data_IF_581415368275
#
_entry.id   IF_581415368275
#
_cell.length_a   1.000
_cell.length_b   1.000
_cell.length_c   1.000
_cell.angle_alpha   90.00
_cell.angle_beta   90.00
_cell.angle_gamma   90.00
#
_symmetry.space_group_name_H-M   'P 1'
#
loop_
_entity.id
_entity.type
_entity.pdbx_description
1 polymer ?
#
# COMPACT_ATOMS: atom_id res chain seq x y z
N UNK A 1 -28.48 -27.64 -57.42
CA UNK A 1 -27.61 -26.40 -57.73
C UNK A 1 -27.87 -25.40 -56.12
N UNK A 2 -27.10 -26.03 -54.42
CA UNK A 2 -26.22 -25.67 -53.84
C UNK A 2 -26.96 -24.09 -53.85
N UNK A 3 -27.23 -23.37 -52.61
CA UNK A 3 -26.01 -23.14 -51.96
C UNK A 3 -26.32 -22.92 -50.08
N UNK A 4 -25.42 -24.07 -49.08
CA UNK A 4 -24.98 -23.71 -47.60
C UNK A 4 -25.31 -22.10 -47.30
N UNK A 5 -25.72 -21.87 -46.23
CA UNK A 5 -25.02 -21.15 -45.09
C UNK A 5 -25.52 -21.50 -44.12
N UNK A 6 -24.58 -22.17 -42.92
CA UNK A 6 -24.39 -22.54 -41.94
C UNK A 6 -23.80 -21.12 -41.65
N UNK A 7 -24.53 -20.92 -40.39
CA UNK A 7 -24.51 -19.81 -39.00
C UNK A 7 -24.35 -20.56 -37.97
N UNK A 8 -23.13 -20.58 -37.67
CA UNK A 8 -22.89 -21.62 -36.33
C UNK A 8 -22.68 -20.38 -35.60
N UNK A 9 -23.63 -19.79 -35.14
CA UNK A 9 -23.18 -18.70 -33.53
C UNK A 9 -22.39 -19.25 -32.67
N UNK A 10 -20.90 -19.26 -32.79
CA UNK A 10 -20.27 -19.35 -31.53
C UNK A 10 -20.18 -18.25 -30.45
N UNK A 11 -21.48 -18.40 -29.34
CA UNK A 11 -21.55 -17.50 -28.36
C UNK A 11 -19.99 -18.40 -27.53
N UNK A 12 -18.66 -17.60 -27.67
CA UNK A 12 -17.84 -17.76 -26.72
C UNK A 12 -18.45 -17.23 -25.30
N UNK A 13 -19.14 -17.94 -24.37
CA UNK A 13 -19.19 -17.58 -22.84
C UNK A 13 -17.90 -17.40 -22.21
N UNK A 14 -17.37 -15.85 -22.63
CA UNK A 14 -16.38 -15.38 -21.98
C UNK A 14 -16.87 -15.70 -19.91
N UNK A 15 -16.43 -16.92 -19.99
CA UNK A 15 -16.94 -16.36 -18.23
C UNK A 15 -15.68 -15.95 -17.41
N UNK A 16 -16.11 -15.39 -16.10
CA UNK A 16 -14.62 -14.73 -15.41
C UNK A 16 -13.35 -15.38 -15.77
N UNK A 17 -12.64 -15.42 -15.99
CA UNK A 17 -10.84 -16.21 -15.78
C UNK A 17 -10.68 -15.88 -14.07
N UNK A 18 -11.13 -16.62 -13.51
CA UNK A 18 -10.84 -16.69 -12.28
C UNK A 18 -9.28 -16.41 -11.84
N UNK A 19 -8.33 -14.86 -11.31
CA UNK A 19 -7.25 -15.03 -11.38
C UNK A 19 -6.73 -16.44 -10.43
N UNK A 20 -5.40 -17.02 -11.01
CA UNK A 20 -4.53 -17.85 -9.91
C UNK A 20 -4.08 -17.14 -8.64
N UNK A 21 -3.61 -15.86 -8.97
CA UNK A 21 -3.07 -15.10 -7.84
C UNK A 21 -3.43 -13.83 -8.02
N UNK A 22 -3.87 -12.73 -6.99
CA UNK A 22 -3.87 -11.28 -6.74
C UNK A 22 -2.97 -10.81 -6.06
N UNK A 23 -2.29 -10.22 -6.75
CA UNK A 23 -1.21 -9.02 -6.10
C UNK A 23 -1.96 -7.95 -5.00
N UNK A 24 -1.65 -7.29 -4.21
CA UNK A 24 -2.49 -6.49 -3.31
C UNK A 24 -1.47 -5.63 -2.90
N UNK A 25 -1.65 -4.22 -2.78
CA UNK A 25 -0.67 -3.34 -2.38
C UNK A 25 -1.22 -2.64 -0.79
N UNK A 26 -0.84 -2.78 -0.21
CA UNK A 26 -1.55 -2.37 0.92
C UNK A 26 -0.56 -1.15 1.62
N UNK A 27 -0.90 0.04 1.91
CA UNK A 27 -0.54 0.90 2.97
C UNK A 27 -0.34 0.69 4.56
N UNK A 28 0.70 0.82 4.44
CA UNK A 28 1.25 0.59 6.10
C UNK A 28 1.78 1.58 7.14
N UNK A 29 1.62 2.54 6.07
CA UNK A 29 2.00 3.87 6.70
C UNK A 29 3.46 4.42 6.86
N UNK A 30 3.71 5.67 7.34
CA UNK A 30 4.86 6.21 6.85
C UNK A 30 5.95 5.96 5.49
N UNK A 31 4.93 6.31 4.12
CA UNK A 31 5.86 5.70 3.10
C UNK A 31 6.03 4.38 2.54
N UNK A 32 5.53 3.69 3.58
CA UNK A 32 5.59 2.00 3.25
C UNK A 32 4.70 1.54 2.70
N UNK A 33 5.02 0.76 1.40
CA UNK A 33 3.62 -0.02 0.93
C UNK A 33 4.12 -1.88 0.97
N UNK A 34 3.18 -2.54 1.58
CA UNK A 34 3.29 -4.04 1.44
C UNK A 34 2.82 -4.68 0.22
N UNK A 35 3.28 -5.20 -0.35
CA UNK A 35 3.69 -5.81 -1.63
C UNK A 35 3.08 -7.42 -1.16
N UNK A 36 1.51 -7.45 -1.01
CA UNK A 36 1.23 -9.01 -0.89
C UNK A 36 0.27 -9.56 -1.73
N UNK A 37 0.57 -11.01 -1.68
CA UNK A 37 -0.16 -11.57 -2.46
C UNK A 37 -1.09 -13.16 -1.96
N UNK A 38 -2.15 -12.92 -2.80
CA UNK A 38 -2.88 -14.40 -2.42
C UNK A 38 -3.70 -14.97 -3.83
N UNK A 39 -3.43 -16.52 -3.48
CA UNK A 39 -4.01 -17.43 -4.55
C UNK A 39 -4.73 -18.47 -4.02
N UNK A 40 -4.88 -19.36 -5.49
CA UNK A 40 -5.90 -20.84 -5.58
C UNK A 40 -4.91 -21.53 -5.43
N UNK A 41 -3.71 -21.33 -5.72
CA UNK A 41 -2.60 -22.20 -6.17
C UNK A 41 -1.27 -21.58 -6.04
N UNK A 42 -0.09 -22.34 -5.10
CA UNK A 42 0.82 -22.03 -5.07
C UNK A 42 1.59 -21.28 -6.00
N UNK A 43 2.08 -20.26 -5.92
CA UNK A 43 3.11 -19.34 -6.80
C UNK A 43 4.65 -20.52 -6.75
N UNK A 44 5.33 -20.41 -7.71
CA UNK A 44 6.51 -20.89 -7.80
C UNK A 44 7.78 -19.71 -7.56
N UNK A 45 7.53 -18.44 -8.57
CA UNK A 45 7.92 -17.60 -8.63
C UNK A 45 7.01 -16.29 -8.94
N UNK A 46 7.63 -14.70 -8.55
CA UNK A 46 7.14 -13.76 -9.23
C UNK A 46 8.46 -13.07 -9.55
N UNK A 47 8.02 -12.41 -10.75
CA UNK A 47 8.73 -11.02 -11.44
C UNK A 47 7.79 -10.30 -11.37
N UNK A 48 7.77 -9.12 -10.81
CA UNK A 48 7.07 -7.66 -10.72
C UNK A 48 7.78 -6.52 -10.95
N UNK A 49 7.06 -5.76 -11.54
CA UNK A 49 7.25 -4.56 -12.05
C UNK A 49 6.92 -3.33 -11.18
N UNK A 50 7.53 -2.75 -10.34
CA UNK A 50 7.00 -1.71 -8.99
C UNK A 50 7.55 -0.46 -8.83
N UNK A 51 6.33 0.35 -9.19
CA UNK A 51 6.24 1.92 -10.31
C UNK A 51 5.73 3.10 -9.18
N UNK A 52 6.24 3.94 -8.90
CA UNK A 52 5.65 5.03 -8.57
C UNK A 52 5.18 6.47 -9.14
N UNK A 53 4.13 7.19 -9.02
CA UNK A 53 3.97 8.46 -10.17
C UNK A 53 5.01 9.33 -9.63
N UNK A 54 5.29 9.92 -8.16
CA UNK A 54 5.98 10.34 -7.56
C UNK A 54 7.36 10.03 -6.84
N UNK A 55 8.10 10.83 -6.41
CA UNK A 55 9.02 10.89 -5.58
C UNK A 55 9.95 9.38 -6.53
N UNK A 56 10.96 8.66 -5.45
CA UNK A 56 11.42 7.25 -5.54
C UNK A 56 11.33 6.54 -4.67
N UNK A 57 11.68 4.96 -4.85
CA UNK A 57 11.35 4.27 -4.35
C UNK A 57 12.85 3.76 -3.47
N UNK A 58 13.46 3.83 -2.12
CA UNK A 58 14.61 3.97 -1.65
C UNK A 58 14.71 2.65 -0.79
N UNK A 59 14.23 1.91 -0.53
CA UNK A 59 14.31 0.71 0.13
C UNK A 59 13.18 -0.67 -0.16
N UNK A 60 14.29 -2.03 -0.30
CA UNK A 60 12.53 -3.13 -0.26
C UNK A 60 13.55 -3.60 1.44
N UNK A 61 12.57 -4.38 1.89
CA UNK A 61 12.31 -5.05 3.45
C UNK A 61 11.70 -6.19 3.25
N UNK A 62 11.45 -6.59 4.62
CA UNK A 62 10.90 -7.80 5.20
C UNK A 62 10.36 -8.91 4.28
N UNK A 63 11.53 -9.03 3.27
CA UNK A 63 11.49 -10.19 2.45
C UNK A 63 12.10 -11.64 2.98
N UNK A 64 11.82 -12.67 2.60
CA UNK A 64 12.77 -13.65 2.83
C UNK A 64 13.67 -13.93 2.23
N UNK A 65 14.77 -14.86 2.90
CA UNK A 65 16.17 -15.24 2.77
C UNK A 65 16.33 -16.25 2.29
N UNK A 66 16.69 -16.92 0.97
CA UNK A 66 17.29 -18.43 1.20
C UNK A 66 16.23 -19.54 0.76
N UNK A 67 16.70 -20.69 1.01
CA UNK A 67 15.90 -21.91 0.61
C UNK A 67 14.94 -22.24 1.79
N UNK A 68 14.03 -22.97 1.60
CA UNK A 68 12.98 -24.02 2.60
C UNK A 68 12.73 -23.32 3.82
N UNK A 69 12.06 -21.84 3.73
CA UNK A 69 12.19 -20.91 4.89
C UNK A 69 10.03 -20.24 4.94
N UNK A 70 9.40 -20.79 4.29
CA UNK A 70 7.94 -20.68 3.60
C UNK A 70 7.96 -19.48 3.00
N UNK A 71 8.46 -19.09 2.48
CA UNK A 71 8.73 -17.84 1.47
C UNK A 71 9.97 -17.58 0.30
N UNK A 72 9.71 -16.90 -0.46
CA UNK A 72 10.22 -16.46 -1.56
C UNK A 72 11.84 -15.63 -1.87
N UNK A 73 12.64 -16.76 -1.35
CA UNK A 73 13.98 -16.54 -0.68
C UNK A 73 14.79 -15.98 -1.98
N UNK A 74 14.43 -16.90 -3.06
CA UNK A 74 15.69 -17.02 -4.04
C UNK A 74 15.39 -15.75 -5.27
N UNK A 75 16.51 -14.87 -5.12
CA UNK A 75 16.17 -13.99 -6.12
C UNK A 75 17.63 -14.08 -7.65
N UNK A 76 16.54 -14.46 -8.43
CA UNK A 76 16.85 -14.51 -9.70
C UNK A 76 18.10 -14.43 -10.06
N UNK A 77 17.91 -13.19 -10.65
CA UNK A 77 19.27 -11.57 -10.99
C UNK A 77 20.19 -11.24 -10.28
N UNK A 78 20.06 -11.17 -8.72
CA UNK A 78 20.91 -11.36 -8.05
C UNK A 78 21.83 -12.49 -7.67
N UNK A 79 20.90 -13.91 -7.72
CA UNK A 79 21.35 -15.32 -6.90
C UNK A 79 22.39 -15.52 -7.95
N UNK A 80 22.70 -15.36 -9.41
CA UNK A 80 24.35 -15.33 -10.33
C UNK A 80 24.83 -14.64 -9.99
N UNK A 81 25.10 -13.44 -9.26
CA UNK A 81 26.29 -12.51 -9.22
C UNK A 81 26.47 -12.29 -7.78
N UNK A 82 25.66 -12.71 -6.17
CA UNK A 82 26.25 -12.89 -5.43
C UNK A 82 25.92 -14.54 -4.49
N UNK A 83 25.38 -15.40 -4.97
CA UNK A 83 25.34 -16.58 -4.47
C UNK A 83 26.43 -17.69 -4.83
N UNK A 84 27.41 -18.32 -4.12
CA UNK A 84 28.17 -19.55 -4.70
C UNK A 84 27.42 -20.69 -3.74
N UNK A 85 27.19 -21.58 -5.17
CA UNK A 85 27.14 -22.73 -4.71
C UNK A 85 27.76 -23.59 -5.08
N UNK A 86 27.65 -24.52 -3.84
CA UNK A 86 28.86 -25.65 -3.44
C UNK A 86 28.64 -27.21 -4.64
N UNK A 87 30.01 -26.67 -5.96
CA UNK A 87 29.55 -27.90 -7.02
C UNK A 87 29.77 -29.29 -6.88
N UNK A 88 29.93 -29.57 -5.34
CA UNK A 88 30.15 -31.29 -5.06
C UNK A 88 28.84 -31.17 -4.32
N UNK A 89 28.17 -30.68 -3.42
CA UNK A 89 27.15 -30.66 -3.08
C UNK A 89 25.93 -30.16 -3.42
N UNK A 90 26.08 -29.28 -4.33
CA UNK A 90 24.60 -28.29 -4.68
C UNK A 90 24.32 -27.66 -3.94
N UNK A 91 24.58 -27.13 -2.43
CA UNK A 91 24.11 -26.46 -1.32
C UNK A 91 25.08 -25.21 -1.29
N UNK A 92 23.35 -23.89 -0.84
CA UNK A 92 24.21 -22.79 -0.59
C UNK A 92 24.59 -22.38 0.73
N UNK A 93 25.91 -22.64 1.13
CA UNK A 93 26.24 -22.41 2.44
C UNK A 93 26.29 -20.66 3.37
N UNK A 94 25.91 -20.28 2.63
CA UNK A 94 25.78 -18.53 3.07
C UNK A 94 24.66 -17.62 2.07
N UNK A 95 23.37 -17.39 3.10
CA UNK A 95 22.37 -16.78 2.48
C UNK A 95 22.79 -15.23 2.01
N UNK A 96 23.45 -15.01 3.45
CA UNK A 96 23.32 -13.64 3.54
C UNK A 96 24.35 -12.91 3.38
N UNK A 97 24.39 -13.04 2.13
CA UNK A 97 25.53 -12.18 1.10
C UNK A 97 24.90 -10.74 0.93
N UNK A 98 26.12 -10.02 1.05
CA UNK A 98 26.09 -8.61 1.06
C UNK A 98 25.78 -8.56 -0.22
N UNK A 99 24.37 -7.48 -0.64
CA UNK A 99 23.90 -7.17 -2.19
C UNK A 99 22.85 -8.31 -2.35
N UNK A 100 22.68 -9.34 -1.70
CA UNK A 100 21.60 -10.34 -2.41
C UNK A 100 20.51 -9.62 -1.92
N UNK A 101 19.27 -9.22 -2.86
CA UNK A 101 18.17 -8.75 -2.55
C UNK A 101 17.58 -9.14 -3.48
N UNK A 102 15.66 -8.72 -3.85
CA UNK A 102 15.05 -9.18 -4.74
C UNK A 102 14.90 -7.99 -5.71
N UNK A 103 15.30 -6.94 -5.26
CA UNK A 103 15.58 -6.10 -6.74
C UNK A 103 16.92 -6.22 -7.75
N UNK A 104 15.87 -6.41 -9.02
CA UNK A 104 16.74 -6.65 -10.28
C UNK A 104 18.02 -5.48 -10.42
N UNK A 105 18.77 -5.99 -10.74
CA UNK A 105 19.82 -4.53 -11.31
C UNK A 105 19.55 -3.88 -13.01
N UNK A 106 19.23 -2.55 -12.90
CA UNK A 106 19.16 -1.91 -13.80
C UNK A 106 19.60 -1.96 -14.77
N UNK A 107 20.66 -2.88 -14.99
CA UNK A 107 21.24 -3.14 -16.50
C UNK A 107 20.93 -4.25 -17.03
N UNK A 108 19.93 -5.20 -16.19
CA UNK A 108 19.60 -6.04 -16.31
C UNK A 108 18.22 -5.95 -17.72
N UNK A 109 18.58 -7.15 -18.89
CA UNK A 109 17.24 -7.22 -19.85
C UNK A 109 15.51 -7.17 -18.72
N UNK A 110 15.17 -5.99 -19.22
CA UNK A 110 13.61 -5.86 -18.84
C UNK A 110 13.76 -5.31 -17.38
N UNK A 111 14.43 -5.30 -16.47
CA UNK A 111 14.80 -4.40 -15.20
C UNK A 111 14.66 -3.27 -15.19
N UNK A 112 13.77 -2.28 -14.28
CA UNK A 112 13.04 -1.07 -14.43
C UNK A 112 14.69 -0.18 -13.79
N UNK A 113 14.44 1.28 -13.39
CA UNK A 113 15.83 2.07 -12.49
C UNK A 113 16.39 1.85 -11.68
N UNK A 114 15.67 0.64 -10.89
CA UNK A 114 16.51 0.01 -9.54
C UNK A 114 16.17 1.01 -8.62
N UNK A 115 16.76 1.17 -7.32
CA UNK A 115 16.43 1.54 -5.86
C UNK A 115 17.06 3.20 -6.28
N UNK A 116 16.25 4.74 -5.64
CA UNK A 116 16.82 5.44 -6.18
C UNK A 116 15.72 6.20 -7.14
N UNK A 117 15.13 5.78 -7.61
CA UNK A 117 14.59 5.63 -8.84
C UNK A 117 12.72 5.76 -8.96
N UNK A 118 11.84 5.89 -9.62
CA UNK A 118 10.63 6.01 -9.52
C UNK A 118 9.94 4.39 -9.95
N UNK A 119 10.90 3.18 -10.21
CA UNK A 119 10.83 2.08 -10.81
C UNK A 119 11.49 0.91 -10.62
N UNK A 120 11.21 -0.05 -9.61
CA UNK A 120 12.33 -1.09 -9.10
C UNK A 120 10.98 -2.90 -10.46
N UNK A 121 12.34 -3.59 -10.73
CA UNK A 121 11.92 -4.68 -10.98
C UNK A 121 12.20 -5.55 -9.82
N UNK A 122 11.15 -6.56 -8.92
CA UNK A 122 11.48 -7.49 -8.08
C UNK A 122 11.54 -9.00 -9.00
N UNK A 123 12.28 -9.74 -8.74
CA UNK A 123 12.38 -11.32 -8.79
C UNK A 123 11.97 -12.39 -7.24
N UNK A 124 11.18 -13.03 -7.55
CA UNK A 124 11.26 -13.47 -6.18
C UNK A 124 10.58 -14.99 -6.43
N UNK A 125 11.60 -16.21 -5.95
CA UNK A 125 11.27 -17.35 -5.69
C UNK A 125 11.72 -18.43 -4.64
N UNK A 126 10.37 -19.25 -4.92
CA UNK A 126 10.50 -20.67 -3.75
C UNK A 126 11.41 -21.67 -4.04
N UNK A 127 12.46 -22.15 -3.40
CA UNK A 127 13.03 -23.00 -3.67
C UNK A 127 12.63 -23.85 -2.10
N UNK A 128 12.15 -25.10 -1.45
CA UNK A 128 11.68 -25.60 -0.32
C UNK A 128 11.70 -27.07 -0.67
N UNK A 129 11.64 -27.81 0.22
CA UNK A 129 11.37 -29.50 0.37
C UNK A 129 10.61 -29.65 1.58
N UNK A 130 10.39 -29.33 2.38
CA UNK A 130 9.43 -28.89 3.56
C UNK A 130 8.44 -28.19 3.75
N UNK A 131 8.80 -26.79 3.76
CA UNK A 131 8.41 -25.18 3.93
C UNK A 131 7.76 -25.03 3.00
N UNK A 132 7.29 -25.21 2.26
CA UNK A 132 6.43 -24.45 1.00
C UNK A 132 5.73 -23.12 1.58
N UNK A 133 5.88 -21.70 0.60
CA UNK A 133 4.93 -20.86 1.20
C UNK A 133 3.30 -20.96 0.97
N UNK A 134 2.51 -20.13 1.60
CA UNK A 134 1.29 -20.35 1.91
C UNK A 134 1.09 -19.93 0.79
N UNK A 135 -0.56 -20.02 0.78
CA UNK A 135 -1.12 -19.30 -0.10
C UNK A 135 -1.51 -18.03 -0.22
N UNK A 136 -1.30 -17.66 0.71
CA UNK A 136 -1.32 -16.11 0.67
C UNK A 136 0.05 -15.56 1.71
N UNK A 137 0.71 -14.22 1.86
CA UNK A 137 1.59 -13.75 2.58
C UNK A 137 2.02 -12.45 2.01
N UNK A 138 3.50 -11.68 2.57
CA UNK A 138 3.87 -10.91 1.85
C UNK A 138 4.97 -10.81 1.28
N UNK A 139 5.23 -10.82 0.15
CA UNK A 139 6.87 -10.65 -0.27
C UNK A 139 7.92 -9.48 0.01
N UNK A 140 6.79 -8.60 0.10
CA UNK A 140 7.80 -7.49 0.61
C UNK A 140 7.39 -5.80 1.15
N UNK A 141 7.76 -5.25 1.59
CA UNK A 141 7.55 -3.72 2.10
C UNK A 141 8.34 -2.96 1.33
N UNK A 142 8.08 -1.70 0.49
CA UNK A 142 8.87 -0.95 -0.41
C UNK A 142 8.93 0.38 0.85
N UNK A 143 9.63 1.22 0.20
CA UNK A 143 9.67 2.59 1.27
C UNK A 143 10.00 3.80 -0.01
N UNK A 144 8.95 4.31 0.19
CA UNK A 144 8.45 5.71 -1.16
C UNK A 144 9.10 6.70 -0.01
N UNK A 145 10.10 7.84 -0.98
CA UNK A 145 10.57 9.13 -0.34
C UNK A 145 9.58 9.96 -0.09
N UNK A 146 8.12 10.57 -0.58
CA UNK A 146 7.04 11.07 -0.42
C UNK A 146 6.03 10.18 -0.28
N UNK A 147 4.86 10.76 0.06
CA UNK A 147 3.26 10.24 -0.35
C UNK A 147 3.24 9.85 -2.00
N UNK A 148 3.18 8.85 -2.44
CA UNK A 148 2.65 8.53 -3.71
C UNK A 148 1.74 7.66 -4.25
N UNK A 149 1.36 7.24 -5.53
CA UNK A 149 0.64 6.13 -5.97
C UNK A 149 1.64 4.76 -6.26
N UNK A 150 1.48 3.80 -6.31
CA UNK A 150 2.10 2.57 -5.88
C UNK A 150 1.16 1.54 -7.27
N UNK A 151 2.24 1.34 -8.47
CA UNK A 151 1.32 0.45 -9.19
C UNK A 151 2.25 -0.71 -9.65
N UNK A 152 1.70 -1.77 -9.44
CA UNK A 152 2.71 -3.46 -9.61
C UNK A 152 2.05 -3.73 -10.92
N UNK A 153 2.91 -4.44 -11.71
CA UNK A 153 2.89 -4.94 -13.19
C UNK A 153 3.62 -6.38 -13.24
N UNK A 154 3.08 -6.94 -13.86
CA UNK A 154 3.85 -8.34 -14.44
C UNK A 154 4.49 -8.08 -15.21
N UNK A 155 5.90 -8.69 -15.37
CA UNK A 155 7.27 -8.76 -15.89
C UNK A 155 7.12 -9.92 -16.93
N UNK A 156 6.97 -9.53 -18.28
CA UNK A 156 6.63 -10.57 -19.17
C UNK A 156 8.26 -10.87 -19.62
N UNK A 157 9.50 -10.16 -19.70
CA UNK A 157 10.82 -10.35 -20.07
C UNK A 157 11.18 -11.34 -18.97
N UNK A 158 10.78 -10.87 -17.92
CA UNK A 158 11.81 -12.03 -16.74
C UNK A 158 10.66 -13.11 -16.11
N UNK A 159 9.61 -13.72 -17.28
CA UNK A 159 8.59 -14.58 -16.47
C UNK A 159 7.46 -14.22 -15.82
N UNK A 160 6.93 -13.08 -15.84
CA UNK A 160 5.62 -13.05 -14.89
C UNK A 160 5.42 -13.95 -13.68
N UNK A 161 4.26 -14.38 -13.49
CA UNK A 161 4.05 -14.93 -12.19
C UNK A 161 3.92 -16.23 -12.89
N UNK A 162 4.80 -17.47 -11.36
CA UNK A 162 4.73 -18.76 -12.20
C UNK A 162 4.48 -19.42 -11.45
N UNK A 163 3.34 -20.71 -11.85
CA UNK A 163 2.57 -21.68 -10.43
C UNK A 163 3.69 -22.82 -10.14
N UNK A 164 3.39 -23.81 -9.47
CA UNK A 164 4.72 -24.81 -9.38
C UNK A 164 4.75 -25.76 -10.50
N UNK A 165 3.42 -26.11 -11.52
CA UNK A 165 3.09 -26.71 -12.32
C UNK A 165 4.41 -25.90 -13.28
N UNK A 166 4.84 -25.10 -13.14
CA UNK A 166 5.10 -23.95 -14.76
C UNK A 166 4.59 -23.29 -15.73
N UNK A 167 3.38 -23.41 -15.23
CA UNK A 167 2.46 -22.46 -15.86
C UNK A 167 2.33 -20.97 -15.53
N UNK A 168 2.22 -20.37 -16.34
CA UNK A 168 1.82 -19.07 -15.72
C UNK A 168 1.33 -18.81 -15.13
N UNK A 169 0.71 -17.91 -14.42
CA UNK A 169 -0.50 -17.80 -13.83
C UNK A 169 -1.08 -16.35 -14.32
N UNK A 170 -2.39 -16.68 -14.29
CA UNK A 170 -3.23 -15.54 -14.41
C UNK A 170 -3.20 -14.56 -13.20
N UNK A 171 -2.72 -13.52 -13.23
CA UNK A 171 -2.71 -12.30 -12.57
C UNK A 171 -4.15 -11.13 -12.48
N UNK A 172 -4.51 -11.13 -10.77
CA UNK A 172 -5.24 -9.76 -10.76
C UNK A 172 -4.74 -8.95 -10.14
N UNK A 173 -4.55 -7.51 -10.79
CA UNK A 173 -3.66 -6.70 -10.00
C UNK A 173 -4.02 -5.38 -9.73
N UNK A 174 -5.66 -5.72 -9.91
CA UNK A 174 -7.32 -4.51 -9.62
C UNK A 174 -6.45 -4.07 -7.93
N UNK A 175 -5.98 -4.77 -7.10
CA UNK A 175 -5.25 -3.89 -5.62
C UNK A 175 -4.35 -3.71 -5.41
N UNK A 176 -3.68 -3.37 -6.87
CA UNK A 176 -2.26 -3.27 -7.09
C UNK A 176 -1.83 -1.78 -7.79
N UNK A 177 -2.84 -1.59 -8.59
CA UNK A 177 -3.09 -0.25 -9.55
C UNK A 177 -3.14 1.07 -8.68
N UNK A 178 -2.33 1.64 -8.95
CA UNK A 178 -2.73 3.47 -8.53
C UNK A 178 -3.09 3.47 -6.71
N UNK A 179 -2.70 2.54 -6.06
CA UNK A 179 -2.87 2.38 -4.34
C UNK A 179 -1.96 3.38 -3.86
N UNK A 180 -2.85 4.38 -3.08
CA UNK A 180 -2.02 5.62 -2.27
C UNK A 180 -1.90 5.06 -1.16
N UNK A 181 0.01 5.34 -1.20
CA UNK A 181 0.80 5.05 0.09
C UNK A 181 0.48 6.61 0.60
N UNK A 182 0.53 6.74 2.06
CA UNK A 182 0.66 7.92 2.59
C UNK A 182 2.14 7.97 2.88
N UNK A 183 2.70 9.66 3.13
CA UNK A 183 4.07 9.60 3.13
C UNK A 183 4.49 9.25 4.31
N UNK A 184 5.86 10.02 5.00
CA UNK A 184 5.94 9.99 5.53
C UNK A 184 5.79 11.17 6.69
N UNK A 185 4.68 10.53 7.26
CA UNK A 185 3.71 11.14 8.66
C UNK A 185 2.91 10.26 9.16
N UNK A 186 3.22 9.29 9.93
CA UNK A 186 2.08 8.53 10.18
C UNK A 186 1.06 8.94 11.00
N UNK A 187 0.05 8.03 10.73
CA UNK A 187 -1.42 8.21 10.88
C UNK A 187 -1.55 8.92 12.41
N UNK A 188 -2.57 10.26 12.45
CA UNK A 188 -2.23 10.81 13.70
C UNK A 188 -3.16 9.99 15.02
N UNK A 189 -4.03 8.91 14.05
CA UNK A 189 -5.09 8.45 15.44
C UNK A 189 -4.25 7.42 16.08
N UNK A 190 -5.27 6.85 17.27
CA UNK A 190 -5.09 6.00 18.15
C UNK A 190 -5.33 4.61 17.61
N UNK A 191 -6.35 4.41 16.19
CA UNK A 191 -6.61 3.43 15.54
C UNK A 191 -6.49 3.49 14.49
N UNK A 192 -5.57 2.61 13.51
CA UNK A 192 -5.16 2.74 11.94
C UNK A 192 -6.20 1.78 11.40
N UNK A 193 -6.95 1.25 11.93
CA UNK A 193 -8.19 0.29 11.08
C UNK A 193 -9.48 1.29 10.95
N UNK A 194 -10.08 2.14 11.69
CA UNK A 194 -10.77 3.02 11.46
C UNK A 194 -10.72 3.79 10.57
N UNK A 195 -9.09 4.42 10.49
CA UNK A 195 -8.38 5.23 9.19
C UNK A 195 -8.61 4.16 8.09
N UNK A 196 -8.51 2.96 7.60
CA UNK A 196 -8.89 1.70 6.79
C UNK A 196 -10.15 1.90 6.40
N UNK A 197 -10.97 1.73 7.74
CA UNK A 197 -12.81 1.94 7.53
C UNK A 197 -13.21 2.58 6.66
N UNK A 198 -12.60 4.55 7.07
CA UNK A 198 -12.98 5.40 6.31
C UNK A 198 -12.85 5.72 4.53
N UNK A 199 -12.08 4.62 4.52
CA UNK A 199 -11.21 5.27 3.14
C UNK A 199 -9.84 6.13 3.07
N UNK A 200 -9.33 6.18 4.38
CA UNK A 200 -7.78 6.79 4.63
C UNK A 200 -7.79 8.06 4.20
N UNK A 201 -8.93 8.72 5.02
CA UNK A 201 -8.90 10.44 4.56
C UNK A 201 -7.04 11.43 4.85
N UNK A 202 -6.31 11.29 3.83
CA UNK A 202 -5.04 12.14 4.18
C UNK A 202 -5.04 13.20 5.35
N UNK A 203 -6.10 13.81 5.72
CA UNK A 203 -6.29 15.01 6.78
C UNK A 203 -5.61 14.30 8.18
N UNK A 204 -6.21 13.14 8.33
CA UNK A 204 -5.44 12.03 9.41
C UNK A 204 -3.62 11.66 9.37
N UNK A 205 -3.30 12.13 8.44
CA UNK A 205 -1.46 11.91 8.24
C UNK A 205 -0.72 12.95 8.78
N UNK A 206 0.20 13.17 9.66
CA UNK A 206 0.79 14.43 10.35
C UNK A 206 1.28 14.80 8.98
N UNK A 207 2.27 14.29 8.68
CA UNK A 207 2.56 14.73 6.96
C UNK A 207 1.92 15.95 6.79
N UNK A 208 0.60 15.67 6.57
CA UNK A 208 -0.86 16.85 6.02
C UNK A 208 -1.33 17.68 7.16
N UNK A 209 -1.37 17.20 8.39
CA UNK A 209 -2.25 17.91 8.69
C UNK A 209 -1.34 17.28 10.71
N UNK A 210 -0.21 17.89 11.24
CA UNK A 210 0.14 17.56 12.31
C UNK A 210 -0.15 17.75 13.22
N UNK A 211 -1.49 18.66 12.96
CA UNK A 211 -2.48 18.80 14.52
C UNK A 211 -3.46 18.56 14.53
N UNK A 212 -4.23 17.35 14.11
CA UNK A 212 -5.64 16.82 13.31
C UNK A 212 -5.91 16.43 14.46
N UNK A 213 -5.35 15.62 15.29
CA UNK A 213 -5.67 14.85 16.40
C UNK A 213 -5.88 16.46 17.55
N UNK A 214 -5.50 17.50 17.95
CA UNK A 214 -5.63 18.77 18.55
C UNK A 214 -6.65 19.47 18.33
N UNK A 215 -7.48 19.74 17.39
CA UNK A 215 -9.02 20.07 16.67
C UNK A 215 -8.74 20.75 15.83
N UNK A 216 -7.46 20.80 14.82
CA UNK A 216 -7.17 21.49 13.73
C UNK A 216 -7.94 20.79 12.60
N UNK A 217 -9.01 21.22 11.91
CA UNK A 217 -9.65 20.49 11.09
C UNK A 217 -8.88 20.80 9.34
N UNK A 218 -8.48 22.03 9.20
CA UNK A 218 -8.13 22.77 8.21
C UNK A 218 -6.78 22.83 7.93
N UNK A 219 -5.73 22.89 8.98
CA UNK A 219 -4.28 22.44 8.85
C UNK A 219 -3.82 24.11 9.23
N UNK A 220 -4.33 25.05 9.39
CA UNK A 220 -4.31 26.30 9.04
C UNK A 220 -4.44 27.68 10.41
N UNK A 221 -3.36 28.11 10.51
CA UNK A 221 -3.35 28.97 11.82
C UNK A 221 -4.58 30.87 11.46
N UNK A 222 -5.08 30.66 12.73
CA UNK A 222 -5.70 31.92 12.15
C UNK A 222 -5.06 32.81 13.33
N UNK A 223 -5.47 34.42 12.62
CA UNK A 223 -5.36 35.78 13.26
C UNK A 223 -3.69 36.09 13.37
N UNK A 224 -3.62 37.19 14.13
CA UNK A 224 -1.63 37.75 14.36
C UNK A 224 -1.28 36.62 15.93
N UNK A 225 -2.24 36.10 16.29
CA UNK A 225 -1.96 35.03 17.58
C UNK A 225 -1.41 33.61 17.23
N UNK A 226 -1.72 33.40 15.46
CA UNK A 226 -1.56 32.02 14.98
C UNK A 226 -2.57 30.93 15.66
N UNK A 227 -3.69 31.46 16.05
CA UNK A 227 -4.65 30.04 17.04
C UNK A 227 -4.41 28.90 15.82
N UNK A 228 -4.57 27.36 15.82
CA UNK A 228 -4.46 26.19 15.13
C UNK A 228 -5.90 25.79 15.16
N UNK A 229 -6.20 26.01 16.24
CA UNK A 229 -7.78 25.60 16.10
C UNK A 229 -8.52 26.71 16.88
N UNK A 230 -9.29 26.98 15.48
CA UNK A 230 -10.19 28.34 15.72
C UNK A 230 -11.94 28.61 14.54
N UNK A 231 -12.01 28.98 14.60
CA UNK A 231 -12.88 29.51 14.02
C UNK A 231 -13.30 28.51 12.47
N UNK A 232 -12.51 28.67 11.43
CA UNK A 232 -12.91 27.72 10.40
C UNK A 232 -12.84 26.33 10.72
N UNK A 233 -12.13 26.11 11.89
CA UNK A 233 -12.13 24.32 12.43
C UNK A 233 -13.42 23.68 12.97
N UNK A 234 -14.53 24.73 13.93
CA UNK A 234 -15.51 24.95 14.13
C UNK A 234 -16.29 25.06 13.48
N UNK A 235 -15.81 25.78 11.77
CA UNK A 235 -17.33 25.82 10.80
C UNK A 235 -17.33 24.34 10.30
N UNK A 236 -15.77 23.51 9.88
CA UNK A 236 -15.78 21.94 9.67
C UNK A 236 -16.46 20.94 10.59
N UNK A 237 -16.49 21.18 11.87
CA UNK A 237 -16.89 20.56 12.98
C UNK A 237 -18.74 20.78 13.07
N UNK A 238 -18.85 22.09 12.97
CA UNK A 238 -20.58 21.92 12.75
C UNK A 238 -21.44 21.61 11.63
N UNK A 239 -20.33 21.26 10.38
CA UNK A 239 -20.85 20.96 9.25
C UNK A 239 -21.02 19.68 9.04
N UNK A 240 -20.08 18.82 10.24
CA UNK A 240 -20.03 17.43 10.57
C UNK A 240 -20.70 17.08 11.22
N UNK A 241 -21.34 17.75 12.16
CA UNK A 241 -21.99 17.40 13.44
C UNK A 241 -22.99 16.42 13.38
N UNK A 242 -22.97 14.90 14.22
CA UNK A 242 -23.57 13.99 14.27
C UNK A 242 -23.81 13.35 12.81
N UNK A 243 -23.02 13.38 11.62
CA UNK A 243 -23.34 12.51 10.64
C UNK A 243 -22.27 11.26 10.64
N UNK A 244 -23.02 10.54 9.93
CA UNK A 244 -22.29 9.14 9.82
C UNK A 244 -21.23 9.17 8.53
N UNK A 245 -20.36 8.46 8.65
CA UNK A 245 -19.19 8.42 7.57
C UNK A 245 -20.18 8.77 5.92
N UNK A 246 -21.09 7.64 5.59
CA UNK A 246 -21.91 7.36 4.24
C UNK A 246 -21.88 8.88 4.25
N UNK A 247 -22.48 10.06 5.30
CA UNK A 247 -23.16 11.38 4.64
C UNK A 247 -22.06 12.53 4.89
N UNK A 248 -20.90 12.02 5.20
CA UNK A 248 -19.66 13.02 5.28
C UNK A 248 -18.65 12.78 3.82
N UNK A 249 -18.87 11.33 3.56
CA UNK A 249 -17.70 10.83 2.25
C UNK A 249 -18.13 11.85 1.13
N UNK A 250 -16.97 12.36 0.82
CA UNK A 250 -16.86 13.44 -0.74
C UNK A 250 -17.60 14.36 -0.30
N UNK A 251 -18.12 14.88 0.82
CA UNK A 251 -18.95 16.41 1.49
C UNK A 251 -17.36 16.97 1.94
N UNK A 252 -17.78 18.43 1.37
CA UNK A 252 -16.05 19.69 1.62
C UNK A 252 -17.27 20.95 2.65
N UNK A 253 -16.45 21.96 3.30
CA UNK A 253 -16.68 22.99 3.71
C UNK A 253 -15.68 23.75 3.44
N UNK A 254 -15.83 24.71 2.86
CA UNK A 254 -14.28 25.50 2.60
C UNK A 254 -12.80 24.92 1.67
N UNK A 255 -13.38 23.89 1.04
CA UNK A 255 -12.35 23.00 0.47
C UNK A 255 -11.72 22.03 1.35
N UNK A 256 -12.10 21.59 3.06
CA UNK A 256 -11.67 21.13 3.91
C UNK A 256 -12.94 19.65 3.85
N UNK A 257 -12.68 18.56 3.35
CA UNK A 257 -13.45 17.31 3.69
C UNK A 257 -14.02 17.41 5.29
N UNK A 258 -15.13 17.13 5.60
CA UNK A 258 -15.25 17.14 6.85
C UNK A 258 -15.49 15.89 7.84
N UNK A 259 -15.12 15.01 6.87
CA UNK A 259 -14.32 14.14 8.38
C UNK A 259 -13.07 14.45 8.69
N UNK A 260 -12.29 15.64 8.31
CA UNK A 260 -10.97 16.16 8.94
C UNK A 260 -11.96 16.88 10.30
N UNK A 261 -12.61 16.88 10.70
CA UNK A 261 -13.15 17.22 12.13
C UNK A 261 -13.90 16.02 13.21
N UNK A 262 -13.44 14.93 12.59
CA UNK A 262 -13.41 13.91 13.67
C UNK A 262 -12.13 13.53 13.85
N UNK A 263 -11.83 14.03 15.36
CA UNK A 263 -10.29 14.62 15.59
C UNK A 263 -10.00 12.77 16.48
N UNK A 264 -10.77 12.67 17.13
CA UNK A 264 -10.40 10.89 18.04
C UNK A 264 -10.72 10.05 17.06
N UNK A 265 -10.76 10.07 15.90
CA UNK A 265 -10.57 8.94 14.65
C UNK A 265 -11.72 7.96 14.99
N UNK A 266 -12.86 7.97 15.65
CA UNK A 266 -13.87 7.17 16.38
C UNK A 266 -15.20 7.43 16.07
N UNK A 267 -15.86 6.49 15.43
CA UNK A 267 -17.31 6.31 15.62
C UNK A 267 -17.99 6.23 17.22
N UNK A 268 -18.74 7.23 16.66
CA UNK A 268 -19.65 7.44 18.35
C UNK A 268 -21.23 7.02 18.46
N UNK A 269 -21.34 6.46 19.42
CA UNK A 269 -22.92 6.00 19.76
C UNK A 269 -23.45 4.93 18.80
N UNK A 270 -24.47 4.56 18.88
CA UNK A 270 -25.44 3.20 18.46
C UNK A 270 -25.69 3.61 16.62
N UNK A 271 -25.37 4.85 16.50
CA UNK A 271 -25.50 5.64 14.91
C UNK A 271 -24.16 5.76 14.12
N UNK A 272 -23.10 5.17 15.05
CA UNK A 272 -21.82 5.45 14.33
C UNK A 272 -21.25 6.81 13.72
N UNK A 273 -21.56 7.99 14.19
CA UNK A 273 -21.36 9.54 14.12
C UNK A 273 -19.67 9.43 13.97
N UNK A 274 -19.03 10.00 12.99
CA UNK A 274 -17.88 9.98 13.24
C UNK A 274 -17.84 11.87 13.92
N UNK A 275 -18.15 12.54 13.97
CA UNK A 275 -18.32 14.02 14.42
C UNK A 275 -19.20 14.07 15.87
N UNK A 276 -18.60 14.33 16.89
CA UNK A 276 -19.42 14.03 18.22
C UNK A 276 -18.68 15.04 19.04
N UNK A 277 -19.60 14.65 20.38
CA UNK A 277 -19.42 15.18 21.64
C UNK A 277 -17.98 14.90 21.81
N UNK A 278 -17.05 13.45 21.56
CA UNK A 278 -15.50 13.42 21.59
C UNK A 278 -14.72 15.07 20.53
N UNK A 279 -15.17 15.20 19.98
CA UNK A 279 -14.94 15.70 18.88
C UNK A 279 -14.66 17.46 19.36
N UNK A 280 -15.99 17.96 19.67
CA UNK A 280 -16.15 18.99 20.61
C UNK A 280 -15.36 18.95 21.64
N UNK A 281 -15.37 18.13 22.38
CA UNK A 281 -14.12 18.20 23.85
C UNK A 281 -12.43 17.97 23.37
N UNK A 282 -11.95 17.77 22.07
CA UNK A 282 -11.06 17.97 21.76
C UNK A 282 -10.61 19.43 21.36
N UNK A 283 -11.98 20.03 20.18
CA UNK A 283 -11.88 21.33 19.93
C UNK A 283 -11.65 22.53 21.11
N UNK A 284 -12.63 21.95 22.02
CA UNK A 284 -12.81 23.04 23.35
C UNK A 284 -11.30 23.19 24.36
N UNK A 285 -10.82 21.33 24.41
CA UNK A 285 -9.56 21.74 24.77
C UNK A 285 -8.18 21.93 24.41
N UNK A 286 -8.20 22.59 23.34
CA UNK A 286 -7.67 23.15 22.40
C UNK A 286 -7.55 24.67 21.91
N UNK A 287 -8.87 25.50 22.02
CA UNK A 287 -9.68 26.22 21.39
C UNK A 287 -8.49 27.97 21.84
N UNK A 288 -8.12 28.81 20.71
CA UNK A 288 -7.53 29.15 20.73
C UNK A 288 -6.89 29.50 21.58
N UNK A 289 -5.77 27.73 21.87
CA UNK A 289 -4.27 28.30 22.26
C UNK A 289 -3.29 29.08 22.03
N UNK A 290 -2.85 29.87 22.31
CA UNK A 290 -2.15 30.92 21.84
C UNK A 290 -0.44 30.45 21.22
N UNK A 291 0.00 30.32 20.46
CA UNK A 291 1.83 29.78 19.39
C UNK A 291 2.16 29.31 20.62
N UNK A 292 2.42 28.33 21.57
CA UNK A 292 3.02 27.10 21.64
C UNK A 292 2.26 25.71 21.48
N UNK A 293 3.14 25.67 20.27
CA UNK A 293 3.32 24.35 19.29
C UNK A 293 2.65 23.32 20.18
N UNK A 294 1.22 22.59 20.00
CA UNK A 294 1.00 21.40 20.76
C UNK A 294 1.96 20.11 20.13
N UNK A 295 2.16 19.47 20.71
CA UNK A 295 3.12 18.16 20.26
C UNK A 295 2.37 17.77 18.91
N UNK A 296 3.14 17.66 17.97
CA UNK A 296 2.53 16.68 17.05
C UNK A 296 1.52 16.34 17.33
N UNK A 297 0.54 15.60 16.80
CA UNK A 297 0.38 14.25 16.93
C UNK A 297 1.05 12.64 16.67
N UNK A 298 1.04 11.93 17.48
CA UNK A 298 2.15 11.09 17.53
C UNK A 298 2.52 10.41 15.61
#
# INVERSE_FOLDING_TARGET
MKKVFFALLVVMLAGPVWADVAIIVTDLGDGKAGIDYSGTELARAFALDITVDVGVIEAVTDFAVGDDNNGYGIFLGSFSRHITVDAATGEVSDWAVEGYSPVADAGDPGALGGLGTNGITIEMGSLYDTKAPPLAGRLCIIICSEPCKVTVTTNATRGNVVLENTSEAVVDLTAATDIQIAGVGGYTGPQPEEWQVVGQPDCWLSSINPRQCHGDADGTSQGKNKFWVSTNDLDVLIASWNKTFAELDGEMVGNIPLICADFDHMAQGKNQFRVSTNDLDILIANWQAADSPAPNCP
#
